data_IF_997643269128
#
_entry.id   IF_997643269128
#
_cell.length_a   1.000
_cell.length_b   1.000
_cell.length_c   1.000
_cell.angle_alpha   90.00
_cell.angle_beta   90.00
_cell.angle_gamma   90.00
#
_symmetry.space_group_name_H-M   'P 1'
#
loop_
_entity.id
_entity.type
_entity.pdbx_description
1 polymer ?
#
# COMPACT_ATOMS: atom_id res chain seq x y z
N UNK A 1 -9.58 11.40 24.42
CA UNK A 1 -9.18 11.41 22.81
C UNK A 1 -9.71 10.88 22.40
N UNK A 2 -10.56 9.48 22.66
CA UNK A 2 -11.15 8.31 21.64
C UNK A 2 -12.43 8.20 21.30
N UNK A 3 -12.73 9.96 21.16
CA UNK A 3 -14.64 10.30 20.97
C UNK A 3 -14.51 10.96 19.39
N UNK A 4 -13.62 11.66 18.95
CA UNK A 4 -13.71 12.63 17.80
C UNK A 4 -13.17 11.43 16.75
N UNK A 5 -12.99 10.05 16.48
CA UNK A 5 -12.62 9.48 15.23
C UNK A 5 -13.90 8.96 14.75
N UNK A 6 -14.53 8.61 15.63
CA UNK A 6 -15.84 7.59 15.59
C UNK A 6 -17.17 8.61 14.70
N UNK A 7 -16.98 10.13 15.77
CA UNK A 7 -17.35 10.93 15.55
C UNK A 7 -17.98 11.70 13.68
N UNK A 8 -16.51 11.52 13.07
CA UNK A 8 -16.40 11.80 11.43
C UNK A 8 -17.45 11.35 10.82
N UNK A 9 -18.34 9.95 11.13
CA UNK A 9 -19.34 9.78 9.87
C UNK A 9 -20.84 9.79 10.47
N UNK A 10 -21.03 10.67 11.58
CA UNK A 10 -21.89 10.57 11.82
C UNK A 10 -22.93 12.70 11.25
N UNK A 11 -22.05 13.31 10.89
CA UNK A 11 -22.75 14.54 10.23
C UNK A 11 -21.55 15.55 9.23
N UNK A 12 -21.10 14.94 8.30
CA UNK A 12 -20.35 15.49 7.24
C UNK A 12 -20.97 15.98 5.98
N UNK A 13 -21.74 16.93 5.72
CA UNK A 13 -22.63 17.49 4.92
C UNK A 13 -21.74 18.03 3.51
N UNK A 14 -20.38 17.71 3.60
CA UNK A 14 -19.46 18.80 2.81
C UNK A 14 -18.76 17.58 2.33
N UNK A 15 -19.23 17.08 0.87
CA UNK A 15 -18.33 16.19 0.34
C UNK A 15 -16.63 16.41 -0.03
N UNK A 16 -16.57 17.52 0.00
CA UNK A 16 -15.11 18.19 0.48
C UNK A 16 -13.69 18.13 1.54
N UNK A 17 -15.05 17.60 2.95
CA UNK A 17 -14.03 17.32 4.12
C UNK A 17 -13.93 15.83 4.13
N UNK A 18 -14.88 15.26 3.74
CA UNK A 18 -14.96 13.45 4.15
C UNK A 18 -14.26 12.95 3.15
N UNK A 19 -14.12 13.26 1.65
CA UNK A 19 -12.19 13.34 1.02
C UNK A 19 -11.11 13.14 1.64
N UNK A 20 -10.97 14.52 2.25
CA UNK A 20 -9.94 14.83 2.73
C UNK A 20 -9.85 13.82 4.65
N UNK A 21 -11.01 13.64 4.99
CA UNK A 21 -10.16 12.64 6.10
C UNK A 21 -10.23 11.50 5.77
N UNK A 22 -10.58 10.87 4.72
CA UNK A 22 -10.35 9.53 4.13
C UNK A 22 -8.91 9.69 3.34
N UNK A 23 -8.62 10.47 2.89
CA UNK A 23 -6.70 10.68 2.44
C UNK A 23 -6.11 10.69 4.11
N UNK A 24 -6.57 11.40 5.02
CA UNK A 24 -5.52 11.30 5.84
C UNK A 24 -5.54 10.14 6.31
N UNK A 25 -7.02 9.77 6.82
CA UNK A 25 -7.16 7.90 7.26
C UNK A 25 -6.02 7.20 6.42
N UNK A 26 -6.04 7.41 4.87
CA UNK A 26 -5.15 6.64 4.42
C UNK A 26 -3.94 6.33 4.40
N UNK A 27 -3.06 7.43 4.48
CA UNK A 27 -1.92 7.88 5.44
C UNK A 27 -1.80 7.14 6.61
N UNK A 28 -2.33 7.52 7.37
CA UNK A 28 -2.36 7.13 9.49
C UNK A 28 -1.89 5.58 8.83
N UNK A 29 -3.21 4.91 8.40
CA UNK A 29 -3.42 3.29 7.83
C UNK A 29 -2.14 2.43 7.70
N UNK A 30 -0.74 3.71 6.79
CA UNK A 30 0.40 2.87 6.13
C UNK A 30 1.41 3.23 7.27
N UNK A 31 1.26 4.01 8.40
CA UNK A 31 2.41 4.99 8.65
C UNK A 31 2.55 4.93 9.90
N UNK A 32 1.36 4.10 10.97
CA UNK A 32 1.48 3.57 12.25
C UNK A 32 0.62 3.17 12.61
N UNK A 33 1.03 1.52 13.66
CA UNK A 33 0.02 1.20 14.33
C UNK A 33 -0.60 1.60 15.05
N UNK A 34 -1.91 1.61 15.36
CA UNK A 34 -2.74 1.72 16.06
C UNK A 34 -2.72 1.01 17.44
N UNK A 35 -3.55 1.02 18.86
CA UNK A 35 -2.73 0.81 19.69
C UNK A 35 -3.76 -0.84 19.54
N UNK A 36 -3.87 -1.80 20.31
CA UNK A 36 -4.55 -3.27 19.91
C UNK A 36 -6.00 -3.19 20.67
N UNK A 37 -5.88 -2.54 21.45
CA UNK A 37 -7.22 -1.53 21.93
C UNK A 37 -8.10 -1.22 20.50
N UNK A 38 -7.67 -0.05 20.00
CA UNK A 38 -8.71 0.42 19.07
C UNK A 38 -8.61 -0.35 17.72
N UNK A 39 -7.79 -1.19 17.68
CA UNK A 39 -7.39 -2.15 16.38
C UNK A 39 -8.66 -2.70 16.03
N UNK A 40 -9.70 -3.37 16.77
CA UNK A 40 -10.48 -4.33 16.42
C UNK A 40 -11.52 -3.15 15.76
N UNK A 41 -11.86 -2.23 16.54
CA UNK A 41 -12.95 -0.72 16.47
C UNK A 41 -12.45 -0.27 15.02
N UNK A 42 -11.44 -0.08 14.92
CA UNK A 42 -11.06 0.83 13.39
C UNK A 42 -11.31 -0.59 12.13
N UNK A 43 -10.36 -1.43 12.42
CA UNK A 43 -10.74 -2.84 11.28
C UNK A 43 -12.41 -2.93 11.07
N UNK A 44 -13.39 -2.92 12.00
CA UNK A 44 -14.74 -3.00 11.98
C UNK A 44 -15.15 -1.95 11.39
N UNK A 45 -14.98 -0.73 11.45
CA UNK A 45 -15.01 0.14 10.84
C UNK A 45 -14.77 0.83 9.25
N UNK A 46 -14.02 0.22 9.04
CA UNK A 46 -12.71 0.57 7.78
C UNK A 46 -13.88 -0.86 6.96
N UNK A 47 -14.19 -2.13 7.28
CA UNK A 47 -14.59 -3.17 6.82
C UNK A 47 -16.28 -2.79 6.49
N UNK A 48 -17.08 -2.48 7.54
CA UNK A 48 -18.63 -1.53 7.00
C UNK A 48 -18.31 -0.36 5.69
N UNK A 49 -17.72 0.05 5.96
CA UNK A 49 -17.34 1.39 4.88
C UNK A 49 -16.81 0.89 3.28
N UNK A 50 -16.35 -0.50 3.62
CA UNK A 50 -16.25 -1.20 2.50
C UNK A 50 -17.46 -2.04 1.69
N UNK A 51 -18.05 -2.37 2.58
CA UNK A 51 -19.98 -3.35 3.03
C UNK A 51 -20.48 -2.43 1.61
N UNK A 52 -20.69 -0.93 2.21
CA UNK A 52 -21.74 -0.29 1.09
C UNK A 52 -21.57 -0.10 -0.09
N UNK A 53 -21.62 -0.79 -1.10
CA UNK A 53 -21.62 -0.26 -2.47
C UNK A 53 -22.18 1.10 -3.30
N UNK A 54 -21.71 1.33 -3.95
CA UNK A 54 -21.63 3.16 -4.72
C UNK A 54 -21.38 4.20 -4.02
N UNK A 55 -21.17 4.04 -2.86
CA UNK A 55 -20.05 4.98 -1.86
C UNK A 55 -19.05 6.00 -2.64
N UNK A 56 -18.47 7.06 -2.74
CA UNK A 56 -17.48 7.25 -3.27
C UNK A 56 -16.48 7.33 -3.07
N UNK A 57 -16.39 6.96 -1.66
CA UNK A 57 -15.29 6.17 -1.17
C UNK A 57 -15.08 5.00 -0.46
N UNK A 58 -15.63 4.30 -1.00
CA UNK A 58 -15.14 2.45 -0.80
C UNK A 58 -14.01 2.11 -1.24
N UNK A 59 -13.05 2.79 -2.08
CA UNK A 59 -12.09 2.32 -2.38
C UNK A 59 -10.86 2.80 -2.04
N UNK A 60 -10.99 3.86 -1.42
CA UNK A 60 -9.88 4.36 -0.47
C UNK A 60 -10.29 3.60 0.99
N UNK A 61 -11.63 3.77 1.33
CA UNK A 61 -11.72 2.75 2.66
C UNK A 61 -11.22 1.33 2.53
N UNK A 62 -11.15 0.75 1.45
CA UNK A 62 -10.59 -0.80 0.95
C UNK A 62 -9.09 -0.50 1.00
N UNK A 63 -8.32 0.24 0.39
CA UNK A 63 -7.06 0.73 0.63
C UNK A 63 -6.49 0.98 2.01
N UNK A 64 -7.67 1.78 2.84
CA UNK A 64 -6.73 2.25 4.50
C UNK A 64 -6.89 0.57 5.31
N UNK A 65 -8.31 -0.45 5.14
CA UNK A 65 -8.31 -1.53 5.31
C UNK A 65 -6.96 -2.58 5.39
N UNK A 66 -6.31 -2.60 4.14
CA UNK A 66 -5.62 -3.36 3.47
C UNK A 66 -4.42 -2.91 3.76
N UNK A 67 -3.77 -1.40 4.12
CA UNK A 67 -2.72 -1.05 4.72
C UNK A 67 -2.78 -1.52 6.10
N UNK A 68 -4.17 -1.15 6.88
CA UNK A 68 -3.98 -1.32 8.67
C UNK A 68 -3.62 -2.64 8.60
N UNK A 69 -3.90 -3.44 7.80
CA UNK A 69 -3.68 -5.28 8.33
C UNK A 69 -1.72 -5.02 7.87
N UNK A 70 -1.55 -4.80 7.06
CA UNK A 70 -0.11 -4.68 6.40
C UNK A 70 0.83 -4.13 7.44
N UNK A 71 0.15 -3.00 7.83
CA UNK A 71 1.28 -2.46 9.07
C UNK A 71 1.07 -2.90 10.61
N UNK A 72 0.67 -3.84 10.64
CA UNK A 72 -0.13 -4.44 11.97
C UNK A 72 1.53 -5.66 11.42
N UNK A 73 1.19 -6.00 10.27
CA UNK A 73 2.20 -7.51 10.49
C UNK A 73 3.19 -7.58 9.63
N UNK A 74 3.89 -6.33 9.45
CA UNK A 74 5.30 -5.71 8.76
C UNK A 74 5.93 -4.41 9.63
N UNK A 75 4.59 -4.19 10.02
CA UNK A 75 5.17 -2.25 10.53
C UNK A 75 4.79 -1.51 9.70
N UNK A 76 4.57 -0.39 10.16
CA UNK A 76 3.78 0.99 9.17
C UNK A 76 5.27 1.69 8.37
N UNK A 77 4.91 2.03 7.54
CA UNK A 77 6.41 2.96 6.69
C UNK A 77 6.55 3.84 7.40
N UNK A 78 8.40 3.95 7.58
CA UNK A 78 9.09 4.88 7.61
C UNK A 78 9.73 6.17 7.29
N UNK A 79 8.82 6.06 5.73
CA UNK A 79 9.54 7.35 4.84
C UNK A 79 8.31 7.65 4.00
N UNK A 80 7.83 9.16 4.32
CA UNK A 80 6.64 9.83 4.19
C UNK A 80 6.86 9.52 2.85
N UNK A 81 5.37 9.64 2.12
CA UNK A 81 4.58 9.78 0.93
C UNK A 81 5.49 10.82 0.18
N UNK A 82 5.88 10.79 -0.45
CA UNK A 82 6.94 11.44 -1.86
C UNK A 82 5.54 12.53 -2.95
N UNK A 83 6.12 13.40 -3.25
CA UNK A 83 5.34 14.51 -4.44
C UNK A 83 4.20 13.45 -5.32
N UNK A 84 5.09 12.55 -5.64
CA UNK A 84 4.32 11.90 -6.84
C UNK A 84 3.24 10.99 -5.99
N UNK A 85 3.95 10.55 -5.14
CA UNK A 85 2.72 9.45 -4.21
C UNK A 85 1.68 10.26 -3.75
N UNK A 86 1.39 11.62 -3.41
CA UNK A 86 0.47 12.33 -2.72
C UNK A 86 0.01 12.70 -4.12
N UNK A 87 0.24 13.13 -4.98
CA UNK A 87 -0.58 13.37 -6.39
C UNK A 87 -1.16 11.98 -6.78
N UNK A 88 -0.76 10.92 -6.95
CA UNK A 88 -1.27 9.93 -7.14
C UNK A 88 -2.04 9.65 -6.00
N UNK A 89 -2.35 9.84 -5.25
CA UNK A 89 -3.39 9.51 -4.14
C UNK A 89 -4.41 10.42 -4.07
N UNK A 90 -4.29 12.12 -4.57
CA UNK A 90 -5.42 12.94 -5.18
C UNK A 90 -5.88 12.76 -6.01
N UNK A 91 -5.38 12.06 -6.82
CA UNK A 91 -6.03 11.20 -8.26
C UNK A 91 -6.76 10.33 -8.24
N UNK A 92 -7.69 9.78 -6.65
CA UNK A 92 -7.72 8.49 -6.43
C UNK A 92 -6.69 7.14 -7.05
N UNK A 93 -5.62 7.28 -7.24
CA UNK A 93 -4.70 6.16 -7.86
C UNK A 93 -4.42 5.95 -5.61
N UNK A 94 -3.94 4.22 -5.71
CA UNK A 94 -3.57 4.02 -4.71
C UNK A 94 -2.66 2.84 -5.22
N UNK A 95 -1.89 2.94 -6.13
CA UNK A 95 -0.88 2.17 -6.60
C UNK A 95 0.17 2.69 -7.77
N UNK A 96 0.94 1.98 -7.97
CA UNK A 96 2.24 2.39 -9.27
C UNK A 96 2.04 1.33 -9.72
N UNK A 97 2.37 1.52 -11.11
CA UNK A 97 2.95 0.26 -12.45
C UNK A 97 4.08 0.50 -12.26
N UNK A 98 5.34 -0.37 -11.85
CA UNK A 98 6.49 -0.03 -11.46
C UNK A 98 7.02 -1.44 -12.56
N UNK A 99 8.28 -0.49 -13.30
CA UNK A 99 9.11 -1.73 -13.91
C UNK A 99 9.54 -2.57 -13.17
N UNK A 100 10.56 -3.78 -13.38
CA UNK A 100 11.07 -4.77 -12.17
C UNK A 100 11.91 -5.25 -13.84
N UNK A 101 13.55 -5.68 -13.36
CA UNK A 101 14.23 -6.11 -14.66
C UNK A 101 14.68 -7.65 -14.06
N UNK A 102 13.99 -8.72 -14.46
CA UNK A 102 14.47 -9.72 -14.27
C UNK A 102 15.90 -10.32 -14.60
N UNK A 103 16.43 -11.59 -14.09
CA UNK A 103 17.49 -12.13 -14.80
C UNK A 103 17.39 -11.90 -16.79
N UNK A 104 18.32 -12.36 -17.07
CA UNK A 104 18.26 -12.08 -18.79
C UNK A 104 17.56 -11.10 -19.27
N UNK A 105 17.48 -10.24 -18.55
CA UNK A 105 17.46 -8.78 -19.33
C UNK A 105 15.65 -8.05 -19.46
N UNK A 106 14.90 -9.31 -19.04
CA UNK A 106 13.38 -9.23 -19.14
C UNK A 106 12.34 -8.08 -18.39
N UNK A 107 11.87 -7.52 -18.57
CA UNK A 107 10.96 -6.30 -18.32
C UNK A 107 9.63 -6.51 -17.94
N UNK A 108 9.38 -6.72 -16.13
CA UNK A 108 8.17 -6.92 -16.20
C UNK A 108 7.62 -5.56 -15.46
N UNK A 109 6.28 -5.26 -15.24
CA UNK A 109 5.58 -4.66 -15.00
C UNK A 109 4.75 -4.86 -13.82
N UNK A 110 4.61 -4.59 -12.44
CA UNK A 110 4.35 -4.94 -11.44
C UNK A 110 3.36 -3.50 -10.52
N UNK A 111 2.44 -4.34 -10.05
CA UNK A 111 1.51 -2.78 -9.17
C UNK A 111 2.00 -2.87 -8.05
N UNK A 112 2.63 -2.12 -7.76
CA UNK A 112 3.26 -2.04 -6.11
C UNK A 112 2.07 -0.66 -5.33
N UNK A 113 1.72 -1.41 -4.18
CA UNK A 113 0.96 -0.58 -3.61
C UNK A 113 1.75 0.36 -2.29
N UNK A 114 0.90 1.03 -1.56
CA UNK A 114 1.65 2.12 -0.51
C UNK A 114 2.72 1.10 0.30
N UNK A 115 1.68 0.28 0.78
CA UNK A 115 2.09 -0.64 1.83
C UNK A 115 2.40 -2.31 1.29
N UNK A 116 3.25 -2.46 0.14
CA UNK A 116 3.47 -3.49 -0.55
C UNK A 116 4.86 -3.45 -0.17
N UNK A 117 5.45 -4.59 0.35
CA UNK A 117 6.94 -5.16 0.93
C UNK A 117 7.56 -5.80 -0.14
N UNK A 118 8.77 -5.92 0.13
CA UNK A 118 9.65 -6.87 -1.08
C UNK A 118 8.84 -8.26 -0.97
N UNK A 119 8.79 -8.90 0.06
CA UNK A 119 8.49 -10.30 -0.52
C UNK A 119 7.11 -10.41 -0.69
N UNK A 120 6.02 -9.15 -1.22
CA UNK A 120 5.08 -9.43 -2.30
C UNK A 120 5.42 -9.21 -3.44
N UNK A 121 6.27 -8.53 -3.80
CA UNK A 121 7.22 -8.43 -5.01
C UNK A 121 7.82 -9.75 -5.73
N UNK A 122 8.28 -10.32 -4.51
CA UNK A 122 9.27 -11.72 -5.04
C UNK A 122 8.05 -12.60 -5.30
N UNK A 123 7.21 -12.88 -4.11
CA UNK A 123 6.42 -13.75 -4.25
C UNK A 123 5.44 -13.66 -6.10
N UNK A 124 4.78 -12.63 -6.20
CA UNK A 124 4.07 -12.08 -7.42
C UNK A 124 5.10 -12.36 -8.80
N UNK A 125 6.40 -12.07 -8.86
CA UNK A 125 7.09 -12.69 -9.65
C UNK A 125 7.66 -14.05 -9.75
N UNK A 126 7.95 -14.65 -8.86
CA UNK A 126 7.80 -16.27 -8.45
C UNK A 126 6.71 -17.17 -9.29
N UNK A 127 5.35 -16.86 -8.49
CA UNK A 127 4.39 -17.23 -9.28
C UNK A 127 3.97 -17.25 -10.60
N UNK A 128 4.56 -15.93 -11.31
CA UNK A 128 4.65 -15.32 -12.33
C UNK A 128 5.48 -16.38 -13.28
N UNK A 129 6.46 -16.55 -12.80
CA UNK A 129 7.67 -17.83 -13.89
C UNK A 129 7.25 -19.24 -13.86
N UNK A 130 6.30 -19.24 -13.05
CA UNK A 130 6.01 -20.86 -12.33
C UNK A 130 7.03 -21.28 -11.02
N UNK A 131 7.31 -20.68 -10.43
CA UNK A 131 8.37 -21.12 -8.84
C UNK A 131 7.22 -20.86 -8.07
N UNK A 132 7.00 -22.34 -7.50
CA UNK A 132 5.93 -22.28 -6.48
C UNK A 132 6.27 -23.19 -5.42
N UNK A 133 7.79 -23.23 -5.74
CA UNK A 133 8.74 -23.88 -4.01
C UNK A 133 8.67 -22.68 -3.03
N UNK A 134 8.79 -22.68 -1.98
CA UNK A 134 8.93 -21.98 -0.90
C UNK A 134 10.10 -21.54 -0.76
N UNK A 135 11.01 -22.44 -0.85
CA UNK A 135 12.79 -22.29 -1.44
C UNK A 135 13.40 -20.90 -2.00
N UNK A 136 11.94 -21.08 -2.90
CA UNK A 136 12.27 -20.06 -4.40
C UNK A 136 12.45 -18.48 -3.56
N UNK A 137 11.51 -18.40 -2.51
CA UNK A 137 11.45 -16.66 -1.99
C UNK A 137 12.86 -16.52 -1.73
N UNK A 138 13.70 -17.26 -0.97
CA UNK A 138 14.54 -16.93 -0.22
C UNK A 138 15.52 -16.96 -1.52
N UNK A 139 15.60 -17.28 -2.34
CA UNK A 139 16.72 -17.29 -3.55
C UNK A 139 16.58 -15.84 -4.14
N UNK A 140 15.56 -14.99 -3.95
CA UNK A 140 16.07 -13.90 -4.50
C UNK A 140 15.77 -13.06 -3.87
N UNK A 141 16.28 -11.36 -4.45
CA UNK A 141 16.68 -10.04 -3.83
C UNK A 141 16.32 -8.99 -4.50
N UNK A 142 15.48 -7.97 -4.08
CA UNK A 142 15.13 -6.65 -4.91
C UNK A 142 16.38 -5.99 -4.87
N UNK A 143 16.57 -5.42 -5.62
CA UNK A 143 17.60 -4.28 -6.42
C UNK A 143 17.08 -2.95 -6.32
N UNK A 144 17.51 -2.10 -5.79
CA UNK A 144 17.28 -0.76 -6.95
C UNK A 144 18.75 -0.36 -7.83
N UNK A 145 18.21 -0.30 -8.77
CA UNK A 145 19.15 0.18 -10.03
C UNK A 145 18.69 1.87 -9.93
N UNK A 146 19.76 2.62 -10.02
CA UNK A 146 19.63 4.30 -10.25
C UNK A 146 20.82 4.96 -10.97
N UNK A 147 20.04 5.35 -12.04
CA UNK A 147 21.15 5.58 -13.43
C UNK A 147 21.44 7.27 -12.95
N UNK A 148 22.67 7.62 -12.70
CA UNK A 148 23.15 9.00 -12.23
C UNK A 148 22.61 9.69 -13.22
N UNK A 149 21.58 9.97 -13.52
CA UNK A 149 21.02 11.47 -14.00
C UNK A 149 19.40 11.25 -14.13
N UNK A 150 18.72 9.85 -14.15
CA UNK A 150 17.31 9.90 -14.27
C UNK A 150 17.00 9.25 -13.29
N UNK A 151 16.01 10.20 -13.02
CA UNK A 151 14.45 9.27 -11.61
C UNK A 151 13.70 7.94 -11.81
N UNK A 152 14.21 7.62 -12.71
CA UNK A 152 13.78 6.15 -13.07
C UNK A 152 14.10 4.99 -12.28
N UNK A 153 13.70 4.93 -10.87
CA UNK A 153 14.51 3.52 -10.23
C UNK A 153 13.61 2.54 -11.12
N UNK A 154 14.63 1.01 -10.83
CA UNK A 154 13.89 0.15 -11.72
C UNK A 154 14.50 -1.04 -10.62
N UNK A 155 13.26 -2.00 -10.08
CA UNK A 155 13.78 -3.18 -9.13
C UNK A 155 14.58 -3.95 -9.98
N UNK A 156 15.70 -4.33 -9.85
CA UNK A 156 16.34 -5.56 -10.68
C UNK A 156 16.43 -6.81 -9.35
N UNK A 157 15.74 -7.78 -9.75
CA UNK A 157 15.62 -9.41 -8.90
C UNK A 157 16.88 -10.19 -9.30
N UNK A 158 17.75 -10.50 -8.23
CA UNK A 158 18.89 -11.57 -8.50
C UNK A 158 18.72 -12.45 -7.27
N UNK A 159 19.43 -13.61 -7.58
CA UNK A 159 20.09 -14.44 -6.14
C UNK A 159 20.70 -13.71 -5.74
N UNK A 160 20.97 -14.22 -4.13
CA UNK A 160 21.93 -14.04 -3.24
C UNK A 160 23.01 -14.47 -3.43
N UNK A 161 24.12 -13.34 -3.94
CA UNK A 161 25.40 -13.85 -3.70
C UNK A 161 26.35 -14.70 -2.83
#
# INVERSE_FOLDING_TARGET
MSTIVIKLNSFCVIPCSLNRGWRLLYILTAFHRCSDVMKPFLLSFLQDACAIPGVQYQGIAKACEQNLRRTFQYGGRVQYPNSMELKAMLAGRSSKRQLFLLPGGIERHLKIKTCSVAVDVIEELCDEMGLHRAEALDEYAIFLVTHRGNQAQSGVIKPPQ
#
